data_IF_858448809705
#
_entry.id   IF_858448809705
#
_cell.length_a   1.000
_cell.length_b   1.000
_cell.length_c   1.000
_cell.angle_alpha   90.00
_cell.angle_beta   90.00
_cell.angle_gamma   90.00
#
_symmetry.space_group_name_H-M   'P 1'
#
loop_
_entity.id
_entity.type
_entity.pdbx_description
1 polymer ?
#
# COMPACT_ATOMS: atom_id res chain seq x y z
N UNK A 1 -7.01 -21.66 6.53
CA UNK A 1 -5.47 -22.04 6.16
C UNK A 1 -4.73 -21.31 6.01
N UNK A 2 -3.47 -20.28 6.44
CA UNK A 2 -3.23 -18.72 6.30
C UNK A 2 -2.43 -19.55 5.32
N UNK A 3 -2.54 -17.93 4.21
CA UNK A 3 -1.60 -18.32 2.73
C UNK A 3 -0.18 -18.27 3.87
N UNK A 4 0.79 -18.72 2.61
CA UNK A 4 2.39 -18.82 2.73
C UNK A 4 2.78 -17.43 2.26
N UNK A 5 2.73 -16.31 3.53
CA UNK A 5 3.52 -15.19 2.77
C UNK A 5 4.87 -15.40 1.83
N UNK A 6 5.42 -16.13 2.14
CA UNK A 6 6.92 -16.57 1.44
C UNK A 6 6.11 -16.86 -0.06
N UNK A 7 5.64 -17.71 -0.88
CA UNK A 7 5.20 -17.92 -1.62
C UNK A 7 4.50 -17.00 -2.21
N UNK A 8 3.38 -16.25 -1.71
CA UNK A 8 2.50 -15.16 -2.07
C UNK A 8 3.59 -14.39 -2.49
N UNK A 9 4.48 -13.60 -1.55
CA UNK A 9 5.54 -12.75 -1.63
C UNK A 9 6.23 -13.05 -2.98
N UNK A 10 6.85 -13.82 -3.25
CA UNK A 10 7.14 -14.14 -4.27
C UNK A 10 6.66 -13.82 -5.57
N UNK A 11 5.60 -14.33 -5.69
CA UNK A 11 4.52 -13.91 -7.37
C UNK A 11 4.38 -12.25 -7.33
N UNK A 12 4.00 -11.96 -6.42
CA UNK A 12 4.24 -10.01 -6.48
C UNK A 12 5.32 -9.43 -6.71
N UNK A 13 6.19 -9.89 -6.07
CA UNK A 13 7.70 -9.30 -6.30
C UNK A 13 8.13 -9.44 -7.43
N UNK A 14 7.91 -10.62 -8.24
CA UNK A 14 8.22 -11.00 -9.29
C UNK A 14 7.23 -9.96 -10.15
N UNK A 15 5.99 -9.98 -10.00
CA UNK A 15 5.73 -9.24 -10.94
C UNK A 15 5.50 -7.59 -10.55
N UNK A 16 6.22 -6.99 -9.72
CA UNK A 16 6.54 -5.90 -9.21
C UNK A 16 7.65 -5.33 -10.11
N UNK A 17 8.41 -6.43 -10.16
CA UNK A 17 10.15 -6.15 -10.74
C UNK A 17 10.04 -5.76 -11.99
N UNK A 18 8.87 -6.54 -12.62
CA UNK A 18 8.79 -6.52 -14.10
C UNK A 18 8.13 -4.99 -14.75
N UNK A 19 7.49 -4.95 -13.51
CA UNK A 19 6.64 -3.61 -13.86
C UNK A 19 7.43 -2.63 -14.03
N UNK A 20 8.11 -2.53 -12.72
CA UNK A 20 9.34 -1.34 -12.65
C UNK A 20 10.43 -1.31 -13.50
N UNK A 21 10.80 -2.30 -14.16
CA UNK A 21 11.95 -2.64 -14.95
C UNK A 21 11.20 -1.76 -16.29
N UNK A 22 10.04 -1.87 -16.72
CA UNK A 22 9.28 -1.27 -17.77
C UNK A 22 8.95 -0.36 -17.93
N UNK A 23 9.18 0.44 -16.92
CA UNK A 23 8.82 2.20 -16.46
C UNK A 23 10.03 2.34 -16.44
N UNK A 24 11.48 2.22 -15.99
CA UNK A 24 12.45 2.52 -16.25
C UNK A 24 12.89 1.98 -17.70
N UNK A 25 13.08 1.44 -18.28
CA UNK A 25 13.06 1.24 -19.93
C UNK A 25 12.58 2.30 -20.56
N UNK A 26 11.38 2.75 -19.94
CA UNK A 26 10.19 3.95 -21.06
C UNK A 26 10.76 5.24 -20.33
N UNK A 27 12.42 5.33 -19.94
CA UNK A 27 12.81 6.48 -19.28
C UNK A 27 12.08 7.41 -17.94
N UNK A 28 10.94 6.84 -17.41
CA UNK A 28 10.49 7.34 -16.08
C UNK A 28 11.81 7.85 -15.11
N UNK A 29 11.40 8.54 -14.14
CA UNK A 29 12.37 8.99 -12.93
C UNK A 29 11.44 8.94 -11.97
N UNK A 30 11.91 9.44 -10.72
CA UNK A 30 11.48 9.77 -9.63
C UNK A 30 10.44 8.64 -9.17
N UNK A 31 10.54 7.18 -9.92
CA UNK A 31 9.24 6.10 -9.22
C UNK A 31 9.43 6.03 -7.97
N UNK A 32 10.55 6.20 -7.64
CA UNK A 32 10.85 5.51 -6.05
C UNK A 32 9.44 6.06 -5.04
N UNK A 33 9.47 7.43 -5.14
CA UNK A 33 8.41 8.26 -4.55
C UNK A 33 7.11 7.86 -4.84
N UNK A 34 6.81 7.89 -6.29
CA UNK A 34 5.45 7.68 -6.68
C UNK A 34 4.65 5.85 -6.20
N UNK A 35 5.93 5.32 -6.73
CA UNK A 35 5.21 3.90 -6.35
C UNK A 35 5.60 3.36 -4.47
N UNK A 36 5.88 4.50 -4.05
CA UNK A 36 5.69 4.17 -2.51
C UNK A 36 4.36 4.80 -2.17
N UNK A 37 4.38 5.84 -2.47
CA UNK A 37 2.90 6.10 -2.32
C UNK A 37 1.97 5.29 -3.13
N UNK A 38 2.10 4.65 -3.79
CA UNK A 38 1.02 3.95 -4.34
C UNK A 38 0.45 2.79 -3.72
N UNK A 39 1.79 2.27 -2.82
CA UNK A 39 2.04 1.10 -1.90
C UNK A 39 1.12 1.30 -0.62
N UNK A 40 1.36 1.94 -0.44
CA UNK A 40 1.23 2.69 0.95
C UNK A 40 -0.23 3.18 1.13
N UNK A 41 -0.95 3.58 -0.37
CA UNK A 41 -1.95 3.73 -0.03
C UNK A 41 -3.08 2.59 -0.48
N UNK A 42 -2.57 1.64 -1.48
CA UNK A 42 -3.11 0.53 -1.21
C UNK A 42 -3.41 -0.05 0.11
N UNK A 43 -2.53 -0.51 0.86
CA UNK A 43 -2.46 -0.83 2.60
C UNK A 43 -3.18 -0.63 3.07
N UNK A 44 -2.89 1.16 3.13
CA UNK A 44 -4.56 1.92 3.93
C UNK A 44 -5.73 1.23 3.74
N UNK A 45 -6.27 0.96 2.33
CA UNK A 45 -7.31 1.51 1.70
C UNK A 45 -7.71 0.12 1.96
N UNK A 46 -7.03 -1.32 1.90
CA UNK A 46 -7.41 -2.47 2.02
C UNK A 46 -7.33 -2.47 3.80
N UNK A 47 -6.81 -2.25 4.53
CA UNK A 47 -6.59 -2.37 6.02
C UNK A 47 -8.16 -1.33 6.44
N UNK A 48 -8.95 -0.35 6.06
CA UNK A 48 -9.65 0.64 6.09
C UNK A 48 -10.92 -0.30 5.86
N UNK A 49 -11.00 -0.83 4.84
CA UNK A 49 -12.11 -2.18 3.81
C UNK A 49 -11.85 -2.89 4.88
N UNK A 50 -11.00 -3.59 5.25
CA UNK A 50 -11.37 -5.00 6.38
C UNK A 50 -11.81 -4.19 7.57
N UNK A 51 -11.99 -3.11 8.28
CA UNK A 51 -12.21 -2.79 9.33
C UNK A 51 -13.45 -2.04 9.05
N UNK A 52 -13.18 -1.86 8.08
CA UNK A 52 -15.12 -1.14 8.01
C UNK A 52 -14.88 0.52 8.29
N UNK A 53 -13.58 1.08 7.48
CA UNK A 53 -13.66 2.38 8.30
C UNK A 53 -12.88 2.76 9.89
N UNK A 54 -12.51 1.75 10.62
CA UNK A 54 -12.06 1.69 11.89
C UNK A 54 -10.37 2.57 11.78
N UNK A 55 -10.21 3.50 11.76
CA UNK A 55 -9.01 4.02 11.54
C UNK A 55 -7.92 3.46 12.82
N UNK A 56 -8.64 3.59 13.90
CA UNK A 56 -7.13 2.77 14.86
C UNK A 56 -7.01 1.40 14.55
N UNK A 57 -8.58 0.90 14.57
CA UNK A 57 -8.00 -0.48 13.94
C UNK A 57 -7.26 -0.91 13.19
N UNK A 58 -7.55 0.01 11.89
CA UNK A 58 -6.84 -0.43 10.47
C UNK A 58 -5.25 0.22 10.69
N UNK A 59 -4.61 1.19 11.68
CA UNK A 59 -3.99 1.27 12.27
C UNK A 59 -2.97 0.28 13.34
N UNK A 60 -3.95 -0.28 13.95
CA UNK A 60 -3.25 -1.16 14.26
C UNK A 60 -2.45 -2.97 13.87
N UNK A 61 -3.69 -3.05 12.43
CA UNK A 61 -3.32 -3.87 11.76
C UNK A 61 -2.10 -3.87 11.19
N UNK A 62 -1.62 -2.65 10.57
CA UNK A 62 -0.89 -1.89 10.16
C UNK A 62 0.70 -1.91 10.68
N UNK A 63 0.58 -1.56 12.11
CA UNK A 63 1.42 -1.44 12.39
C UNK A 63 1.84 -0.16 12.83
N UNK A 64 0.82 0.70 12.12
CA UNK A 64 1.15 2.35 12.73
C UNK A 64 0.57 2.97 13.98
N UNK A 65 0.93 3.99 14.13
CA UNK A 65 -0.10 5.11 14.71
C UNK A 65 -0.73 5.55 14.51
N UNK A 66 -1.80 6.22 15.44
CA UNK A 66 -3.23 6.37 14.77
C UNK A 66 -3.05 7.79 14.40
N UNK A 67 -1.88 8.61 14.65
CA UNK A 67 -1.68 9.87 13.71
C UNK A 67 -1.13 9.97 12.66
N UNK A 68 -0.21 8.34 12.38
CA UNK A 68 0.63 8.44 11.24
C UNK A 68 -0.70 8.01 10.51
N UNK A 69 -1.80 6.76 10.28
CA UNK A 69 -2.77 6.93 9.52
C UNK A 69 -3.40 7.54 9.22
N UNK A 70 -3.92 8.44 10.01
CA UNK A 70 -4.76 9.95 9.86
C UNK A 70 -4.05 10.84 8.90
N UNK A 71 -2.69 11.33 8.85
CA UNK A 71 -1.54 12.07 8.08
C UNK A 71 -2.10 11.54 6.88
N UNK A 72 -1.34 9.89 6.68
CA UNK A 72 -1.19 8.99 5.58
C UNK A 72 -2.25 9.43 4.83
N UNK A 73 -3.52 9.26 5.40
CA UNK A 73 -5.05 9.66 4.74
C UNK A 73 -5.37 10.49 4.29
N UNK A 74 -4.88 11.63 4.58
CA UNK A 74 -4.72 13.28 4.19
C UNK A 74 -3.85 13.23 2.72
N UNK A 75 -2.61 13.08 3.48
CA UNK A 75 -1.07 13.37 2.68
C UNK A 75 -1.55 12.05 0.80
N UNK A 76 -2.28 11.09 1.34
CA UNK A 76 -2.03 10.23 -0.28
C UNK A 76 -3.93 10.46 -0.83
N UNK A 77 -4.59 11.28 -0.40
CA UNK A 77 -5.57 11.96 -0.65
C UNK A 77 -7.10 10.39 -0.84
N UNK A 78 -7.05 9.73 0.08
CA UNK A 78 -7.41 8.74 0.28
C UNK A 78 -8.91 8.36 0.47
N UNK A 79 -9.99 8.13 -0.54
CA UNK A 79 -10.93 8.72 -0.06
C UNK A 79 -11.93 7.51 0.76
N UNK A 80 -12.61 8.22 1.93
CA UNK A 80 -12.94 7.25 2.57
C UNK A 80 -14.50 7.28 2.17
N UNK A 81 -15.22 7.53 1.95
CA UNK A 81 -16.92 7.41 1.76
C UNK A 81 -16.80 6.27 0.62
N UNK A 82 -17.71 5.40 0.41
CA UNK A 82 -17.79 4.58 0.37
C UNK A 82 -18.78 4.79 -0.84
#
# INVERSE_FOLDING_TARGET
EPVSLAAESASWKENMGREVAKILLAGEVNIFKDYTHMFEKELIIQALKFTKGRRVEAAKLLGVGRNTITRKIKELEIDLSD
#
